data_IF_881241613944
#
_entry.id   IF_881241613944
#
_cell.length_a   1.000
_cell.length_b   1.000
_cell.length_c   1.000
_cell.angle_alpha   90.00
_cell.angle_beta   90.00
_cell.angle_gamma   90.00
#
_symmetry.space_group_name_H-M   'P 1'
#
loop_
_entity.id
_entity.type
_entity.pdbx_description
1 polymer ?
#
# COMPACT_ATOMS: atom_id res chain seq x y z
N UNK A 1 -2.97 -22.99 77.56
CA UNK A 1 -2.72 -21.13 78.20
C UNK A 1 -1.92 -20.51 76.87
N UNK A 2 -3.06 -19.58 76.66
CA UNK A 2 -3.21 -18.35 75.49
C UNK A 2 -3.12 -17.38 75.79
N UNK A 3 -2.58 -16.54 75.45
CA UNK A 3 -1.97 -15.45 75.57
C UNK A 3 -2.00 -14.33 74.34
N UNK A 4 -3.62 -13.90 74.62
CA UNK A 4 -3.52 -12.82 73.37
C UNK A 4 -3.30 -11.48 73.44
N UNK A 5 -2.10 -11.07 72.31
CA UNK A 5 -1.45 -9.68 72.35
C UNK A 5 -2.84 -9.24 71.29
N UNK A 6 -3.17 -7.72 72.28
CA UNK A 6 -4.07 -6.60 71.57
C UNK A 6 -2.53 -5.64 71.68
N UNK A 7 -2.54 -4.97 70.29
CA UNK A 7 -1.95 -4.03 69.79
C UNK A 7 -2.76 -2.29 69.62
N UNK A 8 -3.15 -1.71 70.93
CA UNK A 8 -3.76 -0.63 70.35
C UNK A 8 -3.17 0.31 69.71
N UNK A 9 -3.67 0.88 68.53
CA UNK A 9 -3.36 1.97 67.54
C UNK A 9 -3.91 3.27 67.49
N UNK A 10 -2.80 3.87 68.48
CA UNK A 10 -3.41 5.46 68.19
C UNK A 10 -3.51 6.00 67.37
N UNK A 11 -4.60 6.68 66.74
CA UNK A 11 -4.48 7.49 65.57
C UNK A 11 -4.82 8.77 65.48
N UNK A 12 -3.37 9.54 65.67
CA UNK A 12 -3.40 10.76 65.75
C UNK A 12 -4.39 12.08 64.87
N UNK A 13 -5.02 12.35 64.41
CA UNK A 13 -5.73 13.32 63.59
C UNK A 13 -4.92 14.64 63.47
N UNK A 14 -4.01 15.21 62.78
CA UNK A 14 -3.11 16.42 62.31
C UNK A 14 -4.19 17.21 60.83
N UNK A 15 -5.18 17.99 61.61
CA UNK A 15 -5.66 18.85 60.62
C UNK A 15 -4.59 19.54 59.49
N UNK A 16 -4.17 19.59 58.84
CA UNK A 16 -4.08 20.38 57.85
C UNK A 16 -4.53 21.01 57.15
N UNK A 17 -5.40 22.38 57.24
CA UNK A 17 -5.98 23.56 56.18
C UNK A 17 -5.22 24.11 55.48
N UNK A 18 -4.87 23.11 54.09
CA UNK A 18 -4.12 23.80 53.34
C UNK A 18 -4.92 24.26 51.78
N UNK A 19 -5.32 25.55 51.43
CA UNK A 19 -6.16 26.48 50.55
C UNK A 19 -5.06 25.63 49.16
N UNK A 20 -5.63 24.43 48.21
CA UNK A 20 -5.10 24.08 47.02
C UNK A 20 -5.94 25.00 46.18
N UNK A 21 -5.90 25.54 45.66
CA UNK A 21 -5.68 26.36 44.52
C UNK A 21 -6.55 24.76 43.57
N UNK A 22 -7.64 25.26 42.89
CA UNK A 22 -8.12 24.20 41.73
C UNK A 22 -7.29 24.47 40.49
N UNK A 23 -6.50 23.89 40.31
CA UNK A 23 -5.80 23.95 39.10
C UNK A 23 -6.59 22.87 37.69
N UNK A 24 -6.80 23.82 37.45
CA UNK A 24 -8.17 23.13 36.09
C UNK A 24 -7.63 22.83 35.41
N UNK A 25 -6.87 21.26 35.25
CA UNK A 25 -6.59 20.57 33.89
C UNK A 25 -7.38 20.89 32.64
N UNK A 26 -7.01 21.65 32.03
CA UNK A 26 -7.86 22.16 30.91
C UNK A 26 -7.00 20.94 29.82
N UNK A 27 -7.23 19.62 29.59
CA UNK A 27 -6.60 18.36 28.95
C UNK A 27 -7.89 19.45 27.74
N UNK A 28 -7.08 19.87 26.74
CA UNK A 28 -7.50 19.66 25.74
C UNK A 28 -7.34 18.68 24.84
N UNK A 29 -8.32 17.44 25.17
CA UNK A 29 -8.61 16.50 23.88
C UNK A 29 -8.74 17.15 23.01
N UNK A 30 -7.21 17.28 21.86
CA UNK A 30 -7.73 17.64 20.75
C UNK A 30 -8.35 16.06 20.14
N UNK A 31 -9.41 16.16 19.38
CA UNK A 31 -9.65 14.99 18.85
C UNK A 31 -8.67 14.56 17.60
N UNK A 32 -8.54 13.39 17.93
CA UNK A 32 -6.98 13.45 16.76
C UNK A 32 -8.25 12.32 15.85
N UNK A 33 -9.02 12.87 15.10
CA UNK A 33 -9.58 12.47 13.94
C UNK A 33 -8.87 11.80 12.88
N UNK A 34 -9.07 10.08 13.42
CA UNK A 34 -8.41 9.19 12.49
C UNK A 34 -8.99 9.18 11.06
N UNK A 35 -8.18 9.76 10.09
CA UNK A 35 -8.99 10.08 8.93
C UNK A 35 -8.50 8.80 8.65
N UNK A 36 -9.88 7.88 7.84
CA UNK A 36 -10.11 6.63 7.35
C UNK A 36 -9.92 6.92 5.96
N UNK A 37 -8.53 7.43 5.72
CA UNK A 37 -9.31 6.78 4.05
C UNK A 37 -9.08 5.84 3.34
N UNK A 38 -9.94 5.84 2.18
CA UNK A 38 -10.49 4.73 1.69
C UNK A 38 -9.52 4.80 0.13
N UNK A 39 -9.01 3.29 0.10
CA UNK A 39 -8.20 3.16 -1.13
C UNK A 39 -9.04 1.75 -1.74
N UNK A 40 -8.71 2.12 -3.07
CA UNK A 40 -9.20 0.81 -3.71
C UNK A 40 -8.07 0.20 -5.34
N UNK A 41 -7.78 -0.70 -5.30
CA UNK A 41 -6.41 -1.00 -6.23
C UNK A 41 -7.46 -1.35 -7.28
N UNK A 42 -7.36 -1.70 -8.49
CA UNK A 42 -8.14 -2.06 -9.72
C UNK A 42 -6.42 -2.28 -10.52
N UNK A 43 -6.48 -4.05 -10.89
CA UNK A 43 -5.24 -4.78 -11.18
C UNK A 43 -5.67 -6.03 -11.88
N UNK A 44 -4.62 -6.60 -11.88
CA UNK A 44 -4.41 -8.34 -12.20
C UNK A 44 -3.52 -9.17 -11.31
N UNK A 45 -3.22 -10.15 -11.49
CA UNK A 45 -1.98 -10.49 -10.68
C UNK A 45 -0.87 -9.71 -10.15
N UNK A 46 -0.06 -8.98 -10.66
CA UNK A 46 0.32 -8.07 -10.36
C UNK A 46 0.76 -7.10 -9.01
N UNK A 47 -1.23 -7.09 -8.81
CA UNK A 47 -1.66 -6.37 -7.73
C UNK A 47 -1.82 -6.97 -6.88
N UNK A 48 -2.45 -8.56 -7.44
CA UNK A 48 -3.10 -9.17 -6.12
C UNK A 48 -1.86 -10.29 -5.78
N UNK A 49 -0.62 -10.98 -6.40
CA UNK A 49 0.23 -11.39 -5.45
C UNK A 49 0.46 -11.03 -4.20
N UNK A 50 0.98 -12.24 -3.39
CA UNK A 50 1.45 -12.10 -2.13
C UNK A 50 0.12 -11.18 -1.25
N UNK A 51 -0.73 -11.10 -1.28
CA UNK A 51 -1.90 -9.77 -1.02
C UNK A 51 -1.25 -8.74 -0.66
N UNK A 52 -0.78 -8.22 -1.78
CA UNK A 52 -0.09 -5.97 -2.11
C UNK A 52 -0.56 -5.78 -1.36
N UNK A 53 -2.23 -5.56 -1.67
CA UNK A 53 -3.72 -4.28 -0.87
C UNK A 53 -2.98 -4.75 0.70
N UNK A 54 -3.28 -5.59 1.00
CA UNK A 54 -3.70 -6.07 2.66
C UNK A 54 -1.66 -5.97 3.16
N UNK A 55 -1.17 -5.49 2.31
CA UNK A 55 0.29 -5.48 2.78
C UNK A 55 0.26 -3.58 3.22
N UNK A 56 -0.16 -2.90 2.15
CA UNK A 56 -0.10 -1.92 2.32
C UNK A 56 -1.47 -1.25 2.91
N UNK A 57 -2.32 -1.87 3.64
CA UNK A 57 -3.04 -1.53 4.99
C UNK A 57 -2.50 -1.73 6.15
N UNK A 58 -1.95 -3.00 6.44
CA UNK A 58 -0.84 -3.33 7.44
C UNK A 58 0.30 -2.38 7.84
N UNK A 59 0.82 -1.83 6.75
CA UNK A 59 1.58 -0.85 6.35
C UNK A 59 1.41 0.99 6.88
N UNK A 60 -0.11 0.77 6.42
CA UNK A 60 -0.42 2.37 7.24
C UNK A 60 -1.45 2.38 8.53
N UNK A 61 -1.43 0.94 8.48
CA UNK A 61 -1.81 0.81 10.36
C UNK A 61 -0.56 0.75 10.97
N UNK A 62 0.46 0.39 11.09
CA UNK A 62 1.54 0.22 11.82
C UNK A 62 2.16 1.50 11.90
N UNK A 63 1.88 2.60 10.62
CA UNK A 63 2.10 4.14 10.84
C UNK A 63 0.54 5.11 11.40
N UNK A 64 -0.09 4.39 11.73
CA UNK A 64 -1.38 5.17 12.47
C UNK A 64 -2.44 6.37 11.60
N UNK A 65 -1.77 5.45 10.12
CA UNK A 65 -2.90 6.09 9.14
C UNK A 65 -4.47 5.31 9.13
N UNK A 66 -4.61 4.07 9.32
CA UNK A 66 -6.08 3.58 9.39
C UNK A 66 -6.64 3.55 8.07
N UNK A 67 -5.63 3.28 6.96
CA UNK A 67 -6.42 3.08 5.66
C UNK A 67 -7.44 2.07 5.75
N UNK A 68 -8.55 1.68 4.81
CA UNK A 68 -9.33 0.96 4.81
C UNK A 68 -9.10 0.36 3.44
N UNK A 69 -8.21 -0.78 2.83
CA UNK A 69 -8.18 -0.77 1.56
C UNK A 69 -8.69 -2.13 0.89
N UNK A 70 -9.55 -1.36 -0.43
CA UNK A 70 -9.82 -2.48 -0.99
C UNK A 70 -9.69 -2.98 -2.36
N UNK A 71 -9.92 -3.84 -3.00
CA UNK A 71 -9.01 -4.19 -4.41
C UNK A 71 -10.16 -4.60 -5.13
N UNK A 72 -10.44 -4.52 -6.96
CA UNK A 72 -10.92 -5.22 -7.76
C UNK A 72 -10.29 -5.80 -8.51
N UNK A 73 -9.81 -7.25 -8.65
CA UNK A 73 -8.86 -7.79 -9.32
C UNK A 73 -8.91 -9.03 -10.01
N UNK A 74 -8.67 -9.24 -11.22
CA UNK A 74 -8.82 -10.24 -12.59
C UNK A 74 -8.03 -10.90 -12.69
N UNK A 75 -7.14 -12.31 -12.62
CA UNK A 75 -6.34 -12.58 -13.50
C UNK A 75 -6.22 -11.94 -14.85
N UNK A 76 -5.28 -11.90 -14.94
CA UNK A 76 -4.47 -11.47 -16.76
C UNK A 76 -5.22 -10.41 -17.49
N UNK A 77 -6.28 -9.42 -16.35
CA UNK A 77 -6.95 -8.56 -16.58
C UNK A 77 -6.31 -7.02 -17.10
N UNK A 78 -6.72 -6.74 -18.62
CA UNK A 78 -6.43 -5.35 -19.13
C UNK A 78 -7.64 -4.34 -18.63
N UNK A 79 -7.21 -3.00 -18.64
CA UNK A 79 -8.29 -2.21 -18.35
C UNK A 79 -8.94 -1.96 -19.22
N UNK A 80 -9.30 -2.90 -20.19
CA UNK A 80 -10.78 -3.11 -21.37
C UNK A 80 -11.43 -4.11 -20.71
N UNK A 81 -11.02 -4.97 -19.98
CA UNK A 81 -11.69 -6.37 -19.25
C UNK A 81 -12.29 -5.74 -17.72
N UNK A 82 -11.79 -4.79 -16.69
CA UNK A 82 -11.95 -4.25 -16.02
C UNK A 82 -13.81 -3.26 -16.16
N UNK A 83 -13.38 -2.24 -17.54
CA UNK A 83 -14.19 -1.77 -17.92
C UNK A 83 -15.62 -2.42 -18.42
N UNK A 84 -15.52 -3.79 -18.76
CA UNK A 84 -16.39 -4.64 -19.61
C UNK A 84 -17.13 -5.35 -18.06
N UNK A 85 -16.57 -5.09 -16.87
CA UNK A 85 -17.02 -5.98 -15.67
C UNK A 85 -18.45 -4.90 -15.08
N UNK A 86 -19.50 -5.08 -15.35
CA UNK A 86 -20.40 -4.49 -14.26
C UNK A 86 -19.84 -4.58 -13.27
N UNK A 87 -19.69 -5.15 -12.21
CA UNK A 87 -19.08 -5.41 -10.86
C UNK A 87 -18.34 -4.09 -10.83
N UNK A 88 -17.06 -4.06 -11.08
CA UNK A 88 -16.54 -2.68 -11.15
C UNK A 88 -16.85 -1.30 -10.80
N UNK A 89 -18.21 -1.03 -12.28
CA UNK A 89 -18.93 -0.14 -12.40
C UNK A 89 -19.71 0.04 -11.43
N UNK A 90 -20.31 -0.70 -11.18
CA UNK A 90 -21.20 -0.76 -9.38
C UNK A 90 -20.84 -0.41 -7.98
N UNK A 91 -18.91 -0.63 -8.12
CA UNK A 91 -18.29 -0.42 -7.51
C UNK A 91 -18.06 0.95 -7.08
N UNK A 92 -17.83 1.52 -8.55
CA UNK A 92 -17.55 3.06 -8.48
C UNK A 92 -18.27 3.63 -8.49
N UNK A 93 -19.89 3.42 -9.04
CA UNK A 93 -20.71 4.27 -8.72
C UNK A 93 -21.28 4.37 -7.20
N UNK A 94 -21.33 3.13 -6.15
CA UNK A 94 -21.80 3.44 -5.90
C UNK A 94 -21.27 3.79 -3.94
N UNK A 95 -19.65 3.28 -4.13
CA UNK A 95 -18.63 3.92 -3.33
C UNK A 95 -17.92 5.18 -3.58
N UNK A 96 -17.17 5.65 -2.76
CA UNK A 96 -16.50 6.64 -3.07
C UNK A 96 -14.73 6.33 -2.16
N UNK A 97 -13.98 6.80 -3.05
CA UNK A 97 -12.10 6.34 -2.43
C UNK A 97 -11.71 7.84 -2.41
N UNK A 98 -10.31 7.98 -1.47
CA UNK A 98 -9.65 9.09 -1.44
C UNK A 98 -8.49 9.03 -2.51
N UNK A 99 -8.06 7.35 -2.60
CA UNK A 99 -7.38 7.38 -3.72
C UNK A 99 -7.77 5.77 -4.60
N UNK A 100 -7.64 6.10 -5.76
CA UNK A 100 -7.72 4.78 -6.40
C UNK A 100 -6.63 4.49 -7.69
N UNK A 101 -6.36 3.42 -7.45
CA UNK A 101 -4.81 2.94 -8.00
C UNK A 101 -4.83 2.10 -9.14
N UNK A 102 -4.87 2.34 -10.15
CA UNK A 102 -4.88 1.84 -11.82
C UNK A 102 -3.69 1.00 -12.17
N UNK A 103 -3.88 -0.72 -12.31
CA UNK A 103 -2.53 -1.61 -13.07
C UNK A 103 -3.20 -1.54 -14.40
N UNK A 104 -2.97 -1.44 -15.42
CA UNK A 104 -2.94 -2.03 -16.61
C UNK A 104 -2.23 -3.36 -16.97
N UNK A 105 -2.06 -4.21 -17.85
CA UNK A 105 -1.59 -5.90 -18.47
C UNK A 105 -0.15 -5.28 -18.56
N UNK A 106 0.81 -5.94 -18.08
CA UNK A 106 1.80 -4.93 -18.57
C UNK A 106 2.50 -4.96 -19.80
N UNK A 107 1.97 -5.99 -20.76
CA UNK A 107 2.75 -5.90 -22.47
C UNK A 107 1.40 -4.98 -23.13
N UNK A 108 0.56 -5.22 -22.34
CA UNK A 108 -0.73 -3.92 -23.12
C UNK A 108 -0.57 -2.68 -23.15
N UNK A 109 0.85 -2.25 -21.66
CA UNK A 109 0.55 -1.05 -21.87
C UNK A 109 1.35 -0.69 -22.83
N UNK A 110 2.53 -1.61 -23.12
CA UNK A 110 3.66 -1.73 -24.45
C UNK A 110 2.71 -1.29 -26.04
N UNK A 111 2.09 -2.17 -26.25
CA UNK A 111 1.93 -2.83 -27.50
C UNK A 111 0.38 -2.07 -27.80
N UNK A 112 -0.82 -1.80 -26.84
CA UNK A 112 -2.26 -1.56 -27.26
C UNK A 112 -2.51 -2.15 -27.83
N UNK A 113 -2.32 -3.59 -28.00
CA UNK A 113 -2.55 -4.86 -29.22
C UNK A 113 -4.05 -5.28 -28.83
N UNK A 114 -4.41 -5.49 -26.98
CA UNK A 114 -5.47 -5.83 -26.73
C UNK A 114 -6.38 -4.89 -26.39
N UNK A 115 -6.75 -3.95 -26.88
CA UNK A 115 -7.30 -2.56 -26.31
C UNK A 115 -6.66 -1.79 -25.95
N UNK A 116 -6.93 -0.48 -26.30
CA UNK A 116 -6.29 0.95 -26.17
C UNK A 116 -6.34 1.35 -25.04
N UNK A 117 -5.24 1.30 -23.94
CA UNK A 117 -5.12 1.41 -22.77
C UNK A 117 -5.37 2.95 -22.17
N UNK A 118 -5.31 3.86 -23.52
CA UNK A 118 -5.55 5.16 -22.61
C UNK A 118 -7.18 5.32 -22.86
N UNK A 119 -7.76 5.11 -23.75
CA UNK A 119 -9.42 5.23 -24.03
C UNK A 119 -9.81 4.41 -22.98
N UNK A 120 -9.84 3.09 -21.79
CA UNK A 120 -10.11 2.40 -21.38
C UNK A 120 -9.85 2.95 -20.01
N UNK A 121 -8.40 3.39 -19.81
CA UNK A 121 -8.46 4.08 -18.24
C UNK A 121 -8.93 5.74 -18.19
N UNK A 122 -9.12 6.26 -19.50
CA UNK A 122 -10.52 7.34 -19.54
C UNK A 122 -11.36 6.97 -19.31
N UNK A 123 -12.53 5.67 -19.43
CA UNK A 123 -13.65 5.34 -19.46
C UNK A 123 -13.34 5.27 -18.26
N UNK A 124 -12.64 4.36 -17.42
CA UNK A 124 -12.80 3.87 -15.89
C UNK A 124 -12.59 5.24 -14.76
N UNK A 125 -11.86 5.96 -15.26
CA UNK A 125 -11.74 7.47 -14.81
C UNK A 125 -12.59 8.40 -15.06
N UNK A 126 -13.53 8.26 -15.95
CA UNK A 126 -14.51 9.12 -15.80
C UNK A 126 -15.44 9.13 -15.19
N UNK A 127 -15.59 7.48 -14.41
CA UNK A 127 -16.87 7.32 -13.60
C UNK A 127 -16.06 7.46 -11.63
N UNK A 128 -14.41 7.92 -11.20
CA UNK A 128 -14.57 8.12 -10.45
C UNK A 128 -14.70 9.66 -10.12
N UNK A 129 -15.37 10.47 -8.95
CA UNK A 129 -15.01 11.59 -8.80
C UNK A 129 -13.77 12.72 -8.67
N UNK A 130 -13.79 13.89 -9.14
CA UNK A 130 -12.63 14.93 -9.08
C UNK A 130 -12.01 14.92 -7.82
N UNK A 131 -12.89 15.03 -6.28
CA UNK A 131 -11.93 14.79 -4.95
C UNK A 131 -11.25 13.82 -4.83
N UNK A 132 -11.40 12.39 -5.61
CA UNK A 132 -10.21 11.28 -5.75
C UNK A 132 -8.68 11.70 -6.32
N UNK A 133 -8.15 10.82 -5.57
CA UNK A 133 -6.78 11.03 -6.14
C UNK A 133 -6.59 9.75 -7.11
N UNK A 134 -6.22 9.91 -8.05
CA UNK A 134 -5.51 8.67 -9.10
C UNK A 134 -4.34 8.72 -9.37
N UNK A 135 -3.73 7.37 -9.02
CA UNK A 135 -2.53 6.72 -9.45
C UNK A 135 -2.23 5.91 -9.99
N UNK A 136 -1.50 5.53 -11.31
CA UNK A 136 -1.22 4.88 -12.38
C UNK A 136 0.17 3.83 -11.38
N UNK A 137 -0.56 2.37 -11.11
CA UNK A 137 1.08 1.38 -10.62
C UNK A 137 1.84 1.24 -12.03
N UNK A 138 2.59 1.57 -12.35
CA UNK A 138 3.88 1.73 -13.06
C UNK A 138 4.33 -0.41 -12.51
N UNK A 139 4.13 -1.32 -13.41
CA UNK A 139 5.03 -2.16 -13.55
C UNK A 139 6.46 -2.29 -13.92
N UNK A 140 6.79 -3.70 -13.74
CA UNK A 140 8.66 -3.68 -14.45
C UNK A 140 8.32 -4.81 -15.05
N UNK A 141 9.45 -4.74 -16.47
CA UNK A 141 9.79 -5.16 -17.70
C UNK A 141 10.60 -6.14 -16.35
N UNK A 142 9.90 -7.27 -17.40
CA UNK A 142 10.43 -9.09 -17.11
C UNK A 142 11.26 -9.57 -18.75
N UNK A 143 11.70 -10.36 -19.03
CA UNK A 143 12.35 -10.90 -20.10
C UNK A 143 11.72 -11.15 -21.29
N UNK A 144 11.09 -11.64 -21.41
CA UNK A 144 9.78 -11.71 -22.54
C UNK A 144 9.31 -10.25 -22.78
N UNK A 145 9.58 -9.21 -21.88
CA UNK A 145 9.25 -7.96 -23.31
C UNK A 145 10.46 -7.03 -23.31
N UNK A 146 11.45 -7.99 -23.28
CA UNK A 146 12.53 -6.83 -24.08
C UNK A 146 12.72 -5.98 -25.45
N UNK A 147 11.79 -7.53 -26.34
CA UNK A 147 12.04 -7.22 -27.64
C UNK A 147 10.96 -6.00 -27.47
N UNK A 148 10.06 -5.51 -26.58
CA UNK A 148 9.13 -4.54 -26.60
C UNK A 148 9.41 -3.27 -26.16
N UNK A 149 10.84 -3.49 -26.26
CA UNK A 149 11.23 -1.64 -25.64
C UNK A 149 11.78 -1.10 -27.05
N UNK A 150 10.99 -0.88 -28.35
CA UNK A 150 11.60 -0.78 -29.32
C UNK A 150 12.41 0.84 -29.57
N UNK A 151 12.03 1.49 -28.18
CA UNK A 151 12.88 2.92 -28.46
C UNK A 151 13.93 3.09 -27.37
N UNK A 152 14.19 1.42 -27.00
CA UNK A 152 15.58 1.40 -25.82
C UNK A 152 15.42 2.31 -24.45
N UNK A 153 14.47 2.86 -24.30
CA UNK A 153 13.90 3.60 -23.22
C UNK A 153 14.05 2.49 -21.65
N UNK A 154 14.80 3.72 -21.18
CA UNK A 154 15.10 3.27 -19.66
C UNK A 154 13.82 2.39 -19.04
N UNK A 155 12.74 3.62 -18.50
CA UNK A 155 11.25 2.86 -18.01
C UNK A 155 10.50 3.32 -19.01
N UNK A 156 10.45 1.91 -20.01
CA UNK A 156 9.43 2.09 -21.17
C UNK A 156 7.56 1.90 -20.64
N UNK A 157 7.92 1.38 -19.58
CA UNK A 157 6.11 1.15 -19.24
C UNK A 157 6.26 2.26 -18.32
N UNK A 158 6.71 3.45 -17.85
CA UNK A 158 6.40 4.74 -17.55
C UNK A 158 6.33 5.25 -18.27
N UNK A 159 7.16 5.46 -19.39
CA UNK A 159 7.00 6.22 -20.64
C UNK A 159 5.91 6.03 -21.22
N UNK A 160 4.90 5.20 -21.33
CA UNK A 160 3.85 4.81 -21.56
C UNK A 160 2.79 4.91 -21.30
N UNK A 161 3.13 4.95 -19.56
CA UNK A 161 1.65 5.25 -18.48
C UNK A 161 1.85 7.02 -18.65
N UNK A 162 3.23 7.81 -18.71
CA UNK A 162 2.95 9.31 -19.32
C UNK A 162 1.95 9.75 -20.23
N UNK A 163 2.01 8.87 -21.56
CA UNK A 163 1.45 9.11 -22.71
C UNK A 163 -0.34 9.13 -22.51
N UNK A 164 -0.17 7.93 -21.63
CA UNK A 164 -2.12 7.19 -21.02
C UNK A 164 -2.56 8.77 -20.65
N UNK A 165 -1.40 9.16 -19.52
CA UNK A 165 -2.22 9.79 -18.23
C UNK A 165 -2.41 11.56 -19.04
N UNK A 166 -1.60 11.85 -19.72
CA UNK A 166 -1.34 13.40 -20.64
C UNK A 166 -2.64 14.13 -20.09
N UNK A 167 -2.36 15.35 -20.14
CA UNK A 167 -3.09 16.41 -19.39
C UNK A 167 -4.41 15.77 -18.37
N UNK A 168 -3.99 14.83 -17.48
CA UNK A 168 -4.82 14.29 -16.27
C UNK A 168 -3.72 15.03 -15.07
N UNK A 169 -4.03 14.52 -14.04
CA UNK A 169 -3.49 14.76 -12.82
C UNK A 169 -3.33 13.59 -12.11
N UNK A 170 -3.80 12.58 -12.88
CA UNK A 170 -2.68 11.33 -12.25
C UNK A 170 -1.50 11.26 -12.29
N UNK A 171 -1.00 10.55 -10.85
CA UNK A 171 0.23 10.21 -10.50
C UNK A 171 0.81 8.61 -10.89
N UNK A 172 2.20 8.77 -11.45
CA UNK A 172 2.81 7.60 -11.40
C UNK A 172 3.45 6.48 -9.91
N UNK A 173 2.94 5.39 -9.90
CA UNK A 173 3.72 4.67 -8.64
C UNK A 173 4.83 3.96 -9.23
N UNK A 174 5.75 4.40 -8.55
CA UNK A 174 7.08 4.10 -9.83
C UNK A 174 7.72 2.65 -9.13
N UNK A 175 7.06 1.79 -9.01
CA UNK A 175 7.50 0.55 -8.55
C UNK A 175 8.21 -0.53 -9.94
N UNK A 176 8.06 -0.25 -11.09
CA UNK A 176 8.81 -0.63 -12.00
C UNK A 176 10.56 0.13 -11.66
N UNK A 177 10.41 1.01 -11.56
CA UNK A 177 11.66 2.13 -11.35
C UNK A 177 12.42 1.20 -10.22
N UNK A 178 11.41 0.70 -8.44
CA UNK A 178 12.18 0.12 -7.62
C UNK A 178 12.76 -1.41 -7.89
N UNK A 179 12.06 -2.05 -8.85
CA UNK A 179 12.22 -3.37 -9.22
C UNK A 179 13.59 -3.60 -10.08
N UNK A 180 13.97 -2.09 -11.07
CA UNK A 180 15.17 -2.38 -12.06
C UNK A 180 16.62 -1.98 -11.05
N UNK A 181 16.02 -1.13 -9.92
CA UNK A 181 17.50 -0.79 -9.41
C UNK A 181 17.41 -0.76 -8.00
N UNK A 182 16.68 -2.70 -7.79
CA UNK A 182 16.83 -3.46 -6.75
C UNK A 182 18.11 -4.65 -7.31
N UNK A 183 17.33 -5.13 -8.27
CA UNK A 183 18.09 -6.19 -9.21
C UNK A 183 19.54 -5.31 -9.75
N UNK A 184 19.41 -4.35 -9.87
CA UNK A 184 20.95 -3.94 -10.61
C UNK A 184 21.79 -3.75 -8.77
N UNK A 185 21.38 -3.46 -7.80
CA UNK A 185 22.24 -3.39 -6.33
C UNK A 185 22.53 -4.78 -5.63
N UNK A 186 21.29 -5.40 -6.41
CA UNK A 186 21.31 -6.84 -5.37
C UNK A 186 21.18 -7.97 -6.42
N UNK A 187 21.66 -8.42 -7.18
CA UNK A 187 21.51 -9.29 -8.43
C UNK A 187 21.50 -10.91 -7.89
N UNK A 188 21.44 -10.89 -6.39
CA UNK A 188 22.07 -11.60 -5.74
C UNK A 188 20.37 -12.93 -4.69
N UNK A 189 19.56 -11.55 -5.06
CA UNK A 189 18.11 -11.46 -4.67
C UNK A 189 16.99 -11.65 -5.24
N UNK A 190 16.51 -12.47 -5.48
CA UNK A 190 15.22 -12.84 -6.58
C UNK A 190 14.41 -12.05 -5.59
N UNK A 191 13.44 -11.18 -6.75
CA UNK A 191 12.19 -10.27 -6.45
C UNK A 191 10.85 -11.25 -7.20
N UNK A 192 11.50 -11.77 -8.24
CA UNK A 192 10.36 -12.53 -8.73
C UNK A 192 10.10 -14.04 -8.70
N UNK A 193 9.18 -14.52 -8.72
CA UNK A 193 9.15 -15.95 -8.97
C UNK A 193 9.90 -16.46 -10.21
N UNK A 194 9.93 -18.25 -10.00
CA UNK A 194 10.60 -18.75 -11.00
C UNK A 194 9.68 -18.30 -12.49
N UNK A 195 9.05 -18.07 -13.03
CA UNK A 195 8.59 -17.66 -14.30
C UNK A 195 9.19 -16.00 -14.43
N UNK A 196 9.78 -15.41 -13.98
CA UNK A 196 10.68 -14.52 -14.09
C UNK A 196 9.40 -13.09 -14.37
N UNK A 197 8.57 -13.19 -13.99
CA UNK A 197 7.36 -12.38 -14.06
C UNK A 197 7.42 -12.10 -12.96
N UNK A 198 5.71 -12.56 -12.23
CA UNK A 198 5.75 -12.14 -11.14
C UNK A 198 6.32 -12.22 -10.21
N UNK A 199 5.97 -11.01 -9.57
CA UNK A 199 6.95 -10.80 -7.85
C UNK A 199 6.43 -12.23 -6.91
N UNK A 200 8.01 -12.21 -6.13
CA UNK A 200 7.95 -13.31 -5.03
C UNK A 200 7.31 -12.51 -4.04
N UNK A 201 7.47 -13.21 -2.97
CA UNK A 201 6.95 -12.49 -1.51
C UNK A 201 7.98 -11.31 -0.81
N UNK A 202 9.35 -10.91 -1.61
CA UNK A 202 10.38 -9.71 -1.43
C UNK A 202 9.76 -9.01 -2.54
N UNK A 203 9.31 -9.38 -3.76
CA UNK A 203 8.98 -8.11 -4.70
C UNK A 203 7.55 -6.91 -4.82
N UNK A 204 6.72 -8.22 -3.74
CA UNK A 204 5.39 -7.98 -3.46
C UNK A 204 6.15 -6.64 -2.30
N UNK A 205 6.81 -7.39 -1.06
CA UNK A 205 6.34 -6.04 -0.60
C UNK A 205 7.46 -4.98 -0.72
N UNK A 206 8.42 -4.75 -1.55
CA UNK A 206 9.47 -3.71 -1.82
C UNK A 206 8.15 -3.03 -2.40
N UNK A 207 7.02 -3.41 -3.83
CA UNK A 207 6.00 -2.71 -4.57
C UNK A 207 4.84 -2.10 -3.32
N UNK A 208 4.70 -2.80 -1.87
CA UNK A 208 3.93 -2.25 -0.74
C UNK A 208 4.75 -1.62 0.04
N UNK A 209 5.91 -1.13 -0.35
CA UNK A 209 6.82 -0.31 0.20
C UNK A 209 6.94 1.14 -0.17
N UNK A 210 6.49 0.68 -1.53
CA UNK A 210 6.62 1.91 -2.82
C UNK A 210 5.55 2.73 -2.99
N UNK A 211 4.26 1.92 -2.60
CA UNK A 211 3.36 2.23 -2.99
C UNK A 211 2.89 2.80 -1.64
N UNK A 212 3.20 2.58 -0.03
CA UNK A 212 2.86 3.22 1.19
C UNK A 212 3.65 4.66 1.54
N UNK A 213 4.70 4.63 0.54
CA UNK A 213 5.52 5.45 1.01
C UNK A 213 4.87 7.08 0.41
N UNK A 214 4.53 6.39 -1.60
CA UNK A 214 4.50 7.18 -1.86
C UNK A 214 2.63 7.79 -1.89
N UNK A 215 1.72 7.20 -1.30
CA UNK A 215 0.34 7.59 -0.85
C UNK A 215 0.44 8.41 0.25
N UNK A 216 1.56 7.89 1.62
CA UNK A 216 1.66 8.58 2.72
C UNK A 216 2.69 9.41 2.77
N UNK A 217 3.66 9.71 2.11
CA UNK A 217 4.60 10.62 1.88
C UNK A 217 5.67 10.62 3.60
N UNK A 218 5.47 9.12 3.91
CA UNK A 218 6.17 8.45 5.21
C UNK A 218 7.74 7.46 4.16
N UNK A 219 8.94 7.07 5.16
CA UNK A 219 9.25 6.53 4.69
C UNK A 219 8.87 4.86 5.07
N UNK A 220 8.95 4.26 4.39
CA UNK A 220 9.11 2.69 4.71
C UNK A 220 10.18 1.83 5.47
N UNK A 221 11.24 2.83 6.04
CA UNK A 221 12.26 1.90 7.11
C UNK A 221 11.63 1.53 8.62
N UNK A 222 12.10 0.55 8.56
CA UNK A 222 11.66 0.19 9.94
C UNK A 222 10.19 -0.53 10.44
N UNK A 223 9.90 -0.40 8.91
CA UNK A 223 8.39 -1.11 9.04
C UNK A 223 8.60 -2.74 8.87
N UNK A 224 7.83 -3.34 9.78
CA UNK A 224 7.20 -4.90 10.05
C UNK A 224 7.73 -5.68 8.80
N UNK A 225 8.28 -6.84 9.05
CA UNK A 225 9.02 -7.54 7.57
C UNK A 225 7.62 -8.79 7.94
N UNK A 226 6.88 -8.48 8.65
CA UNK A 226 5.71 -9.58 8.66
C UNK A 226 4.33 -9.21 8.61
N UNK A 227 3.19 -9.10 8.07
CA UNK A 227 2.07 -9.09 8.10
C UNK A 227 1.11 -10.43 7.85
N UNK A 228 0.16 -10.55 8.79
CA UNK A 228 -0.88 -11.04 8.87
C UNK A 228 -2.32 -10.76 9.23
N UNK A 229 -3.28 -11.52 8.45
CA UNK A 229 -4.81 -11.45 9.14
C UNK A 229 -5.09 -12.53 9.29
N UNK A 230 -6.53 -12.51 9.13
CA UNK A 230 -7.58 -13.96 9.03
C UNK A 230 -8.34 -13.98 7.63
N UNK A 231 -8.37 -15.22 7.61
CA UNK A 231 -9.12 -15.75 6.47
C UNK A 231 -10.97 -15.98 7.11
N UNK A 232 -11.95 -16.05 6.40
CA UNK A 232 -13.12 -15.84 6.37
C UNK A 232 -13.46 -17.55 7.69
N UNK A 233 -12.59 -18.51 7.76
CA UNK A 233 -12.72 -18.96 9.05
C UNK A 233 -11.64 -18.61 10.41
N UNK A 234 -11.08 -17.74 10.29
CA UNK A 234 -10.62 -17.12 11.49
C UNK A 234 -8.71 -18.00 11.66
N UNK A 235 -8.51 -18.48 10.40
CA UNK A 235 -7.10 -18.79 10.31
C UNK A 235 -6.19 -17.64 10.29
N UNK A 236 -4.99 -18.27 10.87
CA UNK A 236 -4.19 -16.81 10.48
C UNK A 236 -4.00 -17.20 9.21
N UNK A 237 -3.41 -15.58 7.77
CA UNK A 237 -2.94 -15.86 7.26
C UNK A 237 -1.87 -14.58 6.74
N UNK A 238 -0.97 -15.28 6.42
CA UNK A 238 0.15 -13.76 6.50
C UNK A 238 0.46 -13.34 4.61
N UNK A 239 0.33 -11.92 4.68
CA UNK A 239 0.39 -11.35 3.68
C UNK A 239 1.66 -11.03 3.66
N UNK A 240 2.97 -10.63 4.26
CA UNK A 240 4.32 -10.51 4.02
C UNK A 240 5.25 -11.59 5.04
N UNK A 241 5.93 -12.12 4.40
CA UNK A 241 7.02 -13.22 4.86
C UNK A 241 8.57 -12.26 4.31
N UNK A 242 9.56 -11.89 4.68
CA UNK A 242 10.54 -11.33 4.06
C UNK A 242 12.00 -11.92 5.27
N UNK A 243 12.61 -12.13 4.84
CA UNK A 243 13.97 -12.51 5.82
C UNK A 243 14.57 -11.05 6.09
N UNK A 244 15.33 -10.92 7.36
CA UNK A 244 15.88 -9.71 7.89
C UNK A 244 17.13 -9.37 6.80
N UNK A 245 18.12 -10.33 6.48
CA UNK A 245 19.01 -9.26 5.66
C UNK A 245 18.46 -8.91 4.19
N UNK A 246 17.12 -9.20 4.11
CA UNK A 246 16.64 -8.67 2.74
C UNK A 246 15.91 -7.50 2.85
N UNK A 247 15.39 -7.49 4.04
CA UNK A 247 14.48 -6.25 4.86
C UNK A 247 14.63 -4.80 4.61
N UNK A 248 15.90 -4.38 5.25
CA UNK A 248 16.36 -3.56 4.57
C UNK A 248 16.91 -3.20 3.67
N UNK A 249 17.37 -3.97 2.65
CA UNK A 249 17.53 -3.39 0.93
C UNK A 249 16.06 -3.06 0.61
N UNK A 250 14.88 -3.91 0.57
CA UNK A 250 14.00 -3.89 0.15
C UNK A 250 13.24 -1.91 0.64
N UNK A 251 13.60 -1.38 1.87
CA UNK A 251 13.32 -0.44 2.26
C UNK A 251 13.89 0.63 1.95
N UNK A 252 15.16 0.11 1.72
CA UNK A 252 15.96 1.55 1.34
C UNK A 252 15.67 1.84 -0.14
N UNK A 253 15.72 0.77 -1.07
CA UNK A 253 15.18 1.18 -2.62
C UNK A 253 13.77 1.72 -2.30
N UNK A 254 13.35 1.62 -1.34
CA UNK A 254 11.78 2.20 -1.49
C UNK A 254 11.75 3.90 -1.14
N UNK A 255 12.80 3.92 -0.35
CA UNK A 255 13.48 5.17 0.06
C UNK A 255 14.08 6.09 -1.21
N UNK A 256 14.90 5.47 -1.37
CA UNK A 256 15.89 6.13 -2.80
C UNK A 256 14.85 6.19 -3.76
N UNK A 257 14.14 5.46 -4.26
CA UNK A 257 12.95 6.18 -5.63
C UNK A 257 11.86 7.13 -4.53
N UNK A 258 11.41 7.22 -3.37
CA UNK A 258 10.39 8.24 -3.50
C UNK A 258 10.88 9.56 -2.85
N UNK A 259 11.67 9.42 -1.72
CA UNK A 259 12.70 10.79 -1.65
C UNK A 259 13.99 10.75 -2.16
#
# INVERSE_FOLDING_TARGET
MSYIFRYLVLSIFISCNSNASEISSDESEFPFTLINEKILFIGNSFTFYWNLPSQVEKMSIERGLNWEVSHFTVPSARLRDHWNNPDLKSILESETFDHVIIQEHSTNILTGEDGNPEFYFGQITSLIPDSTSIHFFSTWMYPSMEDLNINNEEYPIEESIKQIIDGTSTQIIPVGRAFKLFQEKYPQVDILMEDNKHPNPNGSYLASCIIFSHLSSETSLNLSKRYKGKDSKGVDIYYSIVEDEVLTFLQQISDEIIF
#
